data_IF_664195724918
#
_entry.id   IF_664195724918
#
_cell.length_a   1.000
_cell.length_b   1.000
_cell.length_c   1.000
_cell.angle_alpha   90.00
_cell.angle_beta   90.00
_cell.angle_gamma   90.00
#
_symmetry.space_group_name_H-M   'P 1'
#
loop_
_entity.id
_entity.type
_entity.pdbx_description
1 polymer ?
#
# COMPACT_ATOMS: atom_id res chain seq x y z
N UNK A 1 30.55 -20.73 -25.75
CA UNK A 1 29.53 -19.64 -26.66
C UNK A 1 30.19 -19.38 -28.09
N UNK A 2 29.19 -19.72 -29.18
CA UNK A 2 29.55 -19.91 -30.39
C UNK A 2 28.93 -18.62 -31.32
N UNK A 3 30.14 -17.51 -31.13
CA UNK A 3 29.76 -16.23 -31.75
C UNK A 3 29.39 -16.68 -32.97
N UNK A 4 28.19 -15.88 -33.19
CA UNK A 4 27.20 -16.17 -34.72
C UNK A 4 28.22 -14.88 -35.30
N UNK A 5 28.77 -15.15 -36.39
CA UNK A 5 29.88 -14.67 -37.57
C UNK A 5 28.22 -13.55 -38.16
N UNK A 6 28.58 -12.46 -38.17
CA UNK A 6 27.62 -11.60 -39.04
C UNK A 6 28.27 -11.41 -40.37
N UNK A 7 27.59 -12.20 -41.02
CA UNK A 7 27.42 -12.10 -42.42
C UNK A 7 26.96 -11.01 -43.03
N UNK A 8 27.40 -9.81 -43.86
CA UNK A 8 27.01 -8.61 -44.66
C UNK A 8 26.82 -8.92 -45.80
N UNK A 9 26.25 -8.97 -46.76
CA UNK A 9 26.24 -9.16 -48.25
C UNK A 9 25.20 -7.89 -48.41
N UNK A 10 25.75 -7.76 -49.83
CA UNK A 10 25.42 -5.95 -50.20
C UNK A 10 23.91 -5.90 -50.97
N UNK A 11 22.89 -5.49 -50.40
CA UNK A 11 21.18 -5.01 -51.50
C UNK A 11 21.08 -5.46 -52.51
N UNK A 12 22.13 -5.13 -53.42
CA UNK A 12 21.97 -5.81 -55.03
C UNK A 12 22.13 -6.65 -55.47
N UNK A 13 23.78 -7.97 -55.12
CA UNK A 13 23.54 -9.26 -55.08
C UNK A 13 22.49 -9.65 -53.62
N UNK A 14 21.72 -9.45 -52.87
CA UNK A 14 21.33 -10.01 -51.98
C UNK A 14 19.77 -10.23 -53.08
N UNK A 15 19.24 -8.93 -53.65
CA UNK A 15 18.37 -9.19 -54.77
C UNK A 15 18.37 -9.82 -55.87
N UNK A 16 19.62 -10.15 -56.35
CA UNK A 16 19.67 -11.14 -57.80
C UNK A 16 20.12 -12.18 -57.03
N UNK A 17 20.40 -12.90 -56.22
CA UNK A 17 20.37 -14.17 -56.04
C UNK A 17 18.86 -14.28 -55.47
N UNK A 18 18.02 -13.50 -55.03
CA UNK A 18 16.45 -13.94 -54.93
C UNK A 18 15.82 -14.01 -56.09
N UNK A 19 16.15 -13.03 -56.77
CA UNK A 19 15.97 -12.84 -58.21
C UNK A 19 15.79 -14.94 -59.00
N UNK A 20 17.14 -14.69 -58.85
CA UNK A 20 17.54 -15.95 -59.50
C UNK A 20 17.08 -17.09 -58.85
N UNK A 21 17.10 -17.33 -57.80
CA UNK A 21 16.79 -18.94 -57.15
C UNK A 21 14.78 -18.41 -57.47
N UNK A 22 13.86 -17.82 -57.28
CA UNK A 22 13.37 -17.68 -57.77
C UNK A 22 12.67 -18.08 -59.65
N UNK A 23 13.49 -17.81 -60.31
CA UNK A 23 13.69 -17.99 -61.88
C UNK A 23 14.32 -19.77 -61.74
N UNK A 24 14.94 -20.17 -61.25
CA UNK A 24 15.44 -21.42 -61.29
C UNK A 24 14.04 -22.55 -60.70
N UNK A 25 13.16 -21.64 -59.92
CA UNK A 25 11.84 -22.75 -59.06
C UNK A 25 10.71 -22.63 -60.07
N UNK A 26 10.87 -21.73 -61.06
CA UNK A 26 9.71 -21.33 -61.60
C UNK A 26 8.63 -20.45 -61.17
N UNK A 27 8.95 -19.90 -60.23
CA UNK A 27 8.55 -18.78 -59.15
C UNK A 27 7.86 -17.42 -60.25
N UNK A 28 7.14 -16.93 -59.93
CA UNK A 28 7.25 -15.48 -60.31
C UNK A 28 8.37 -14.45 -59.56
N UNK A 29 8.46 -13.67 -60.36
CA UNK A 29 9.54 -12.54 -59.85
C UNK A 29 9.10 -11.65 -58.86
N UNK A 30 10.07 -11.33 -57.93
CA UNK A 30 9.67 -10.62 -56.59
C UNK A 30 9.06 -9.62 -56.76
N UNK A 31 7.88 -8.66 -57.12
CA UNK A 31 7.28 -7.61 -57.29
C UNK A 31 7.38 -6.68 -56.03
N UNK A 32 8.05 -6.94 -54.98
CA UNK A 32 8.07 -6.17 -53.52
C UNK A 32 9.73 -5.74 -53.67
N UNK A 33 9.99 -4.61 -53.97
CA UNK A 33 11.20 -3.71 -53.75
C UNK A 33 11.99 -4.67 -52.87
N UNK A 34 13.15 -4.85 -52.53
CA UNK A 34 14.43 -5.52 -51.54
C UNK A 34 14.34 -4.90 -50.57
N UNK A 35 14.01 -3.50 -50.54
CA UNK A 35 15.18 -2.65 -49.45
C UNK A 35 13.55 -2.58 -48.45
N UNK A 36 12.41 -2.87 -48.94
CA UNK A 36 11.41 -2.91 -48.20
C UNK A 36 11.36 -4.30 -46.97
N UNK A 37 11.81 -5.47 -48.00
CA UNK A 37 11.83 -6.21 -47.60
C UNK A 37 12.87 -6.67 -45.87
N UNK A 38 13.50 -5.83 -46.29
CA UNK A 38 14.80 -5.63 -45.16
C UNK A 38 14.64 -4.97 -44.29
N UNK A 39 14.01 -3.32 -44.47
CA UNK A 39 13.21 -2.72 -43.97
C UNK A 39 12.23 -3.18 -42.95
N UNK A 40 11.39 -3.80 -43.59
CA UNK A 40 10.30 -4.04 -42.78
C UNK A 40 10.53 -5.40 -41.59
N UNK A 41 11.52 -6.31 -41.69
CA UNK A 41 12.18 -6.96 -40.86
C UNK A 41 13.19 -6.46 -40.26
N UNK A 42 14.00 -5.35 -40.25
CA UNK A 42 14.56 -4.33 -39.54
C UNK A 42 13.96 -3.82 -38.39
N UNK A 43 12.44 -3.41 -39.07
CA UNK A 43 11.79 -2.50 -37.85
C UNK A 43 10.63 -3.39 -36.96
N UNK A 44 10.44 -4.67 -37.65
CA UNK A 44 10.06 -5.77 -36.67
C UNK A 44 10.78 -5.77 -35.30
N UNK A 45 11.78 -6.21 -36.02
CA UNK A 45 12.99 -6.91 -35.31
C UNK A 45 12.85 -5.85 -33.83
N UNK A 46 13.39 -4.59 -34.11
CA UNK A 46 13.53 -3.29 -33.60
C UNK A 46 12.48 -2.85 -32.81
N UNK A 47 11.31 -2.95 -33.33
CA UNK A 47 9.95 -3.11 -32.25
C UNK A 47 9.77 -3.80 -31.48
N UNK A 48 9.82 -5.39 -31.44
CA UNK A 48 10.33 -6.94 -30.61
C UNK A 48 11.30 -6.44 -29.88
N UNK A 49 12.21 -6.12 -29.94
CA UNK A 49 13.24 -5.96 -29.28
C UNK A 49 13.41 -4.75 -27.89
N UNK A 50 12.79 -3.60 -28.60
CA UNK A 50 12.63 -2.27 -27.63
C UNK A 50 11.22 -2.65 -26.78
N UNK A 51 10.26 -3.44 -27.22
CA UNK A 51 8.97 -3.73 -26.54
C UNK A 51 9.05 -4.94 -25.26
N UNK A 52 10.19 -5.42 -25.82
CA UNK A 52 10.51 -6.32 -24.66
C UNK A 52 11.75 -5.48 -23.52
N UNK A 53 12.59 -5.04 -23.58
CA UNK A 53 13.32 -4.12 -22.78
C UNK A 53 12.04 -3.14 -22.12
N UNK A 54 11.34 -2.38 -22.84
CA UNK A 54 10.48 -1.66 -22.13
C UNK A 54 9.44 -2.38 -21.13
N UNK A 55 8.93 -3.50 -21.42
CA UNK A 55 8.40 -4.62 -20.52
C UNK A 55 9.28 -4.43 -19.11
N UNK A 56 10.18 -5.28 -19.59
CA UNK A 56 11.54 -5.53 -18.50
C UNK A 56 11.72 -4.48 -17.52
N UNK A 57 11.81 -3.37 -17.95
CA UNK A 57 12.06 -1.49 -17.12
C UNK A 57 10.56 -1.87 -16.33
N UNK A 58 9.48 -1.79 -17.37
CA UNK A 58 8.07 -1.14 -16.72
C UNK A 58 8.41 -2.35 -14.90
N UNK A 59 8.43 -4.13 -15.31
CA UNK A 59 8.11 -4.77 -13.91
C UNK A 59 8.79 -4.65 -13.45
N UNK A 60 10.52 -4.07 -13.01
CA UNK A 60 11.52 -4.09 -12.35
C UNK A 60 10.79 -2.73 -11.96
N UNK A 61 10.36 -2.07 -12.47
CA UNK A 61 10.20 -0.56 -11.60
C UNK A 61 8.86 -0.84 -11.18
N UNK A 62 7.89 -1.63 -11.27
CA UNK A 62 6.79 -2.18 -10.27
C UNK A 62 7.49 -3.15 -9.07
N UNK A 63 8.20 -3.91 -9.69
CA UNK A 63 9.02 -4.76 -8.43
C UNK A 63 9.75 -3.97 -7.16
N UNK A 64 9.92 -2.62 -7.83
CA UNK A 64 10.89 -2.00 -6.96
C UNK A 64 10.12 -0.52 -6.39
N UNK A 65 8.82 -1.14 -6.57
CA UNK A 65 7.84 0.01 -5.79
C UNK A 65 7.27 -0.14 -4.50
N UNK A 66 7.61 -1.13 -3.98
CA UNK A 66 7.76 -1.75 -2.43
C UNK A 66 9.17 -1.54 -1.68
N UNK A 67 9.95 -0.95 -2.30
CA UNK A 67 11.20 -0.32 -1.78
C UNK A 67 11.29 1.08 -1.74
N UNK A 68 10.39 1.72 -2.19
CA UNK A 68 10.42 3.27 -2.72
C UNK A 68 9.38 3.81 -1.82
N UNK A 69 8.46 2.85 -1.26
CA UNK A 69 7.89 3.63 0.22
C UNK A 69 8.78 3.36 1.56
N UNK A 70 9.29 4.16 1.38
CA UNK A 70 10.00 4.82 2.45
C UNK A 70 8.99 5.08 3.73
N UNK A 71 9.23 4.44 4.74
CA UNK A 71 7.95 5.00 5.76
C UNK A 71 8.17 6.36 5.78
N UNK A 72 7.59 6.96 5.19
CA UNK A 72 7.20 9.21 6.07
C UNK A 72 5.91 8.97 6.64
N UNK A 73 7.00 8.65 7.93
CA UNK A 73 5.70 8.04 8.90
C UNK A 73 5.27 9.63 9.33
N UNK A 74 3.61 9.42 8.91
CA UNK A 74 2.70 10.15 9.26
C UNK A 74 3.17 10.99 10.31
N UNK A 75 3.78 12.08 10.39
CA UNK A 75 4.23 12.70 11.41
C UNK A 75 3.18 13.65 11.76
N UNK A 76 2.46 13.72 12.60
CA UNK A 76 1.48 14.67 12.93
C UNK A 76 2.51 15.58 14.09
N UNK A 77 2.47 16.86 13.34
CA UNK A 77 3.16 17.64 14.23
C UNK A 77 2.23 18.31 15.59
N UNK A 78 2.70 17.74 16.80
CA UNK A 78 2.39 17.97 18.08
C UNK A 78 2.91 19.58 18.52
N UNK A 79 1.83 20.22 17.71
CA UNK A 79 1.73 21.84 18.30
C UNK A 79 1.09 21.97 19.64
N UNK A 80 2.05 22.37 20.11
CA UNK A 80 1.50 23.21 22.06
C UNK A 80 1.83 21.39 22.92
N UNK A 81 1.84 22.22 24.20
CA UNK A 81 1.87 21.14 25.40
C UNK A 81 0.79 20.44 25.42
N UNK A 82 0.48 19.08 24.36
CA UNK A 82 -0.64 18.08 24.52
C UNK A 82 -0.32 17.42 26.00
N UNK A 83 -1.42 18.14 26.78
CA UNK A 83 -1.86 17.70 28.12
C UNK A 83 -2.45 15.97 27.74
N UNK A 84 -1.84 15.09 27.85
CA UNK A 84 -2.02 13.91 27.16
C UNK A 84 -2.75 13.01 28.55
N UNK A 85 -4.12 13.05 27.95
CA UNK A 85 -4.88 12.26 28.93
C UNK A 85 -4.13 10.41 28.68
N UNK A 86 -4.31 10.08 30.50
CA UNK A 86 -3.23 8.76 30.46
C UNK A 86 -4.43 7.83 31.37
N UNK A 87 -4.43 6.38 31.02
CA UNK A 87 -4.51 5.91 31.91
C UNK A 87 -3.96 5.26 32.87
N UNK A 88 -3.50 5.82 33.97
CA UNK A 88 -2.56 6.04 34.94
C UNK A 88 -2.25 4.45 35.81
N UNK A 89 -3.83 3.40 35.97
CA UNK A 89 -4.16 2.55 36.63
C UNK A 89 -5.15 1.73 36.43
N UNK A 90 -5.75 0.64 36.86
CA UNK A 90 -6.71 0.07 36.37
C UNK A 90 -7.11 -0.91 37.39
N UNK A 91 -8.36 -1.61 37.64
CA UNK A 91 -8.61 -3.03 38.33
C UNK A 91 -9.78 -3.36 37.65
N UNK A 92 -9.73 -4.37 37.23
CA UNK A 92 -10.82 -5.67 37.13
C UNK A 92 -11.51 -6.22 38.18
N UNK A 93 -12.85 -6.03 38.61
CA UNK A 93 -13.86 -6.70 39.30
C UNK A 93 -14.73 -7.68 38.54
N UNK A 94 -15.39 -8.64 39.61
CA UNK A 94 -16.57 -9.49 38.55
C UNK A 94 -17.32 -8.81 38.39
N UNK A 95 -17.73 -7.50 38.77
CA UNK A 95 -18.93 -6.95 38.05
C UNK A 95 -18.93 -5.38 37.79
N UNK A 96 -17.44 -5.13 38.16
CA UNK A 96 -17.20 -3.61 37.09
C UNK A 96 -15.83 -3.12 37.46
N UNK A 97 -15.40 -2.10 36.19
CA UNK A 97 -13.96 -2.07 35.91
C UNK A 97 -13.72 -0.79 36.34
N UNK A 98 -12.56 -0.32 37.19
CA UNK A 98 -12.40 0.66 37.46
C UNK A 98 -10.87 1.08 36.89
N UNK A 99 -11.06 2.60 36.57
CA UNK A 99 -9.88 3.13 35.67
C UNK A 99 -9.87 4.35 36.34
N UNK A 100 -8.06 4.76 36.20
CA UNK A 100 -8.09 6.20 36.99
C UNK A 100 -6.96 6.88 35.86
N UNK A 101 -7.69 7.92 35.69
CA UNK A 101 -7.00 8.98 34.40
C UNK A 101 -6.57 10.02 35.46
N UNK A 102 -5.53 10.15 34.70
CA UNK A 102 -4.60 11.37 34.52
C UNK A 102 -4.28 12.47 33.30
N UNK A 103 -4.35 13.65 33.77
CA UNK A 103 -4.35 14.46 32.62
C UNK A 103 -5.56 15.60 33.36
N UNK A 104 -5.14 17.00 31.95
CA UNK A 104 -6.17 18.12 32.40
C UNK A 104 -7.09 17.81 31.51
N UNK A 105 -8.15 18.67 31.45
CA UNK A 105 -9.63 19.09 30.40
C UNK A 105 -10.21 17.75 30.36
N UNK A 106 -10.18 16.92 31.11
CA UNK A 106 -10.83 15.81 30.82
C UNK A 106 -12.09 16.17 31.14
N UNK A 107 -12.98 15.83 30.11
CA UNK A 107 -14.32 15.76 30.06
C UNK A 107 -15.37 14.50 30.79
N UNK A 108 -15.21 15.07 31.91
CA UNK A 108 -15.83 13.48 32.38
C UNK A 108 -17.31 12.93 32.50
N UNK A 109 -17.87 14.16 31.87
CA UNK A 109 -19.54 14.33 31.86
C UNK A 109 -19.72 13.38 30.92
N UNK A 110 -19.12 13.12 29.67
CA UNK A 110 -19.41 12.45 28.49
C UNK A 110 -18.00 11.56 28.37
N UNK A 111 -17.84 10.91 29.02
CA UNK A 111 -17.24 9.50 29.34
C UNK A 111 -18.04 8.21 28.94
N UNK A 112 -18.00 7.58 28.22
CA UNK A 112 -18.82 6.53 27.59
C UNK A 112 -18.09 4.96 27.34
N UNK A 113 -18.53 4.08 27.29
CA UNK A 113 -18.32 3.03 26.29
C UNK A 113 -19.25 2.22 25.71
N UNK A 114 -18.64 1.39 24.44
CA UNK A 114 -19.54 0.48 23.94
C UNK A 114 -19.36 -1.06 24.22
N UNK A 115 -19.85 -1.81 24.05
CA UNK A 115 -19.95 -2.99 24.29
C UNK A 115 -19.73 -3.80 22.78
N UNK A 116 -19.29 -5.32 22.37
CA UNK A 116 -19.37 -5.44 21.07
C UNK A 116 -20.57 -5.69 19.80
N UNK A 117 -21.52 -5.40 20.77
CA UNK A 117 -23.13 -5.28 19.90
C UNK A 117 -23.27 -3.68 19.95
N UNK A 118 -22.81 -2.81 20.01
CA UNK A 118 -22.39 -1.46 19.68
C UNK A 118 -23.30 -0.98 20.60
N UNK A 119 -24.04 -1.39 22.11
CA UNK A 119 -24.72 -0.85 22.77
C UNK A 119 -24.09 0.00 23.87
N UNK A 120 -24.40 1.11 24.01
CA UNK A 120 -23.81 2.19 24.71
C UNK A 120 -24.06 1.65 26.80
N UNK A 121 -22.44 1.83 27.19
CA UNK A 121 -22.21 1.88 28.38
C UNK A 121 -22.12 2.88 29.25
N UNK A 122 -22.51 4.01 29.95
CA UNK A 122 -22.13 4.69 30.87
C UNK A 122 -21.19 4.51 32.19
N UNK A 123 -20.12 5.36 32.72
CA UNK A 123 -19.98 4.85 34.26
C UNK A 123 -20.99 5.08 34.72
N UNK A 124 -20.74 4.28 35.91
CA UNK A 124 -21.71 4.09 37.69
C UNK A 124 -20.77 4.78 38.68
N UNK A 125 -19.91 5.41 38.34
CA UNK A 125 -19.34 6.39 38.87
C UNK A 125 -18.23 7.30 38.19
N UNK A 126 -18.14 8.40 39.01
CA UNK A 126 -17.04 9.12 38.59
C UNK A 126 -16.72 10.34 39.26
N UNK A 127 -15.02 10.16 39.97
CA UNK A 127 -14.32 11.32 40.89
C UNK A 127 -13.31 12.12 40.28
N UNK A 128 -13.78 12.98 39.56
CA UNK A 128 -12.59 13.98 39.34
C UNK A 128 -11.81 14.76 39.86
N UNK A 129 -11.54 14.58 40.96
CA UNK A 129 -10.72 14.66 42.04
C UNK A 129 -9.66 14.02 41.90
N UNK A 130 -9.71 12.28 41.77
CA UNK A 130 -8.89 11.47 42.20
C UNK A 130 -8.25 10.54 40.56
N UNK A 131 -9.38 11.31 39.58
CA UNK A 131 -9.40 10.71 38.04
C UNK A 131 -10.24 9.19 37.99
N UNK A 132 -10.89 9.02 39.48
CA UNK A 132 -11.46 7.82 39.13
C UNK A 132 -12.95 7.46 38.52
N UNK A 133 -12.95 6.71 37.06
CA UNK A 133 -14.06 6.09 36.59
C UNK A 133 -14.32 4.77 36.73
N UNK A 134 -15.55 4.31 37.37
CA UNK A 134 -16.03 3.05 37.19
C UNK A 134 -17.42 2.97 36.33
N UNK A 135 -16.75 1.49 35.47
CA UNK A 135 -17.62 1.18 34.85
C UNK A 135 -18.61 -0.19 35.18
N UNK A 136 -19.69 -0.19 34.93
CA UNK A 136 -20.24 -1.57 35.20
C UNK A 136 -19.33 -2.48 33.89
N UNK A 137 -19.47 -4.21 34.54
CA UNK A 137 -18.87 -5.66 33.79
C UNK A 137 -19.62 -6.16 33.66
N UNK A 138 -20.33 -7.00 32.59
CA UNK A 138 -19.96 -7.97 32.52
C UNK A 138 -19.52 -9.32 32.24
N UNK A 139 -18.36 -9.66 32.47
CA UNK A 139 -17.81 -10.05 31.44
C UNK A 139 -17.03 -10.24 29.46
N UNK A 140 -17.65 -9.06 29.56
CA UNK A 140 -17.60 -8.48 27.67
C UNK A 140 -16.75 -7.96 27.67
N UNK A 141 -15.97 -7.62 26.89
CA UNK A 141 -14.93 -6.16 26.34
C UNK A 141 -15.72 -4.91 26.04
N UNK A 142 -14.97 -4.22 26.63
CA UNK A 142 -15.46 -2.82 26.63
C UNK A 142 -14.84 -1.43 25.53
N UNK A 143 -14.64 -1.02 24.63
CA UNK A 143 -14.48 -0.06 23.85
C UNK A 143 -14.69 0.90 24.46
N UNK A 144 -13.99 1.61 25.40
CA UNK A 144 -14.24 3.32 26.04
C UNK A 144 -13.35 4.14 25.66
N UNK A 145 -14.32 5.33 25.75
CA UNK A 145 -13.88 6.49 24.78
C UNK A 145 -13.96 7.61 26.24
N UNK A 146 -12.91 8.65 26.41
CA UNK A 146 -12.78 9.63 26.96
C UNK A 146 -12.42 10.80 26.48
N UNK A 147 -13.09 11.74 26.01
CA UNK A 147 -13.12 12.95 25.71
C UNK A 147 -11.69 14.16 26.33
N UNK A 148 -11.82 14.85 25.72
CA UNK A 148 -11.21 16.63 26.37
C UNK A 148 -12.43 17.31 26.04
N UNK A 149 -12.31 18.85 26.66
CA UNK A 149 -13.27 19.36 26.68
C UNK A 149 -12.49 20.26 25.39
N UNK A 150 -11.86 19.72 24.22
CA UNK A 150 -11.41 20.80 23.43
C UNK A 150 -11.86 19.39 22.21
N UNK A 151 -12.66 18.42 22.22
CA UNK A 151 -13.21 17.19 21.08
C UNK A 151 -11.81 16.48 20.85
N UNK A 152 -11.01 16.12 21.31
CA UNK A 152 -10.19 15.05 21.85
C UNK A 152 -10.33 13.89 22.23
N UNK A 153 -10.37 13.12 21.27
CA UNK A 153 -10.84 11.88 22.32
C UNK A 153 -9.90 10.64 22.50
N UNK A 154 -9.11 9.85 24.23
CA UNK A 154 -8.47 9.04 24.03
C UNK A 154 -9.55 7.81 24.00
N UNK A 155 -8.84 6.49 23.31
CA UNK A 155 -9.69 5.37 22.71
C UNK A 155 -9.28 4.27 23.83
N UNK A 156 -9.75 3.63 24.88
CA UNK A 156 -9.47 2.48 25.83
C UNK A 156 -9.66 1.02 25.28
N UNK A 157 -9.44 0.00 25.34
CA UNK A 157 -10.15 -1.26 25.07
C UNK A 157 -9.57 -2.05 26.29
N UNK A 158 -11.37 -2.84 26.87
CA UNK A 158 -11.16 -3.59 27.99
C UNK A 158 -11.38 -4.99 26.82
N UNK A 159 -10.42 -5.74 26.88
CA UNK A 159 -10.69 -6.93 26.24
C UNK A 159 -11.19 -8.60 27.36
N UNK A 160 -11.88 -9.07 27.06
CA UNK A 160 -12.47 -10.15 27.88
C UNK A 160 -11.26 -10.93 27.22
N UNK A 161 -10.86 -11.88 28.40
CA UNK A 161 -10.16 -13.30 28.06
C UNK A 161 -10.87 -14.58 27.77
#
# INVERSE_FOLDING_TARGET
>A
MIGRKKYSMDLKSANDILQNVLKENNKEPNTVPFDRLVFSNTVNVAFAKTGRIASLCLLVLIALSPLAFKDNGFSVRNSGLIEKIIVSDHQLYSDHFVMYLKGSNIDYDNIYARKPDGTFVFPTSVDEKTGEVTFPYEGLSLNIYIPDLNGKVLQAILSAE
#
